data_IF_208321647611
#
_entry.id   IF_208321647611
#
_cell.length_a   1.000
_cell.length_b   1.000
_cell.length_c   1.000
_cell.angle_alpha   90.00
_cell.angle_beta   90.00
_cell.angle_gamma   90.00
#
_symmetry.space_group_name_H-M   'P 1'
#
loop_
_entity.id
_entity.type
_entity.pdbx_description
1 polymer ?
#
# COMPACT_ATOMS: atom_id res chain seq x y z
N UNK A 1 -13.70 -24.45 -16.75
CA UNK A 1 -13.23 -22.74 -16.40
C UNK A 1 -13.77 -22.49 -15.19
N UNK A 2 -12.28 -22.55 -14.17
CA UNK A 2 -12.78 -21.95 -12.67
C UNK A 2 -13.38 -20.59 -12.58
N UNK A 3 -13.97 -20.74 -11.58
CA UNK A 3 -14.20 -19.46 -10.71
C UNK A 3 -13.15 -18.06 -10.88
N UNK A 4 -13.61 -17.25 -11.44
CA UNK A 4 -12.52 -16.05 -11.12
C UNK A 4 -12.89 -15.15 -10.06
N UNK A 5 -11.60 -15.45 -8.61
CA UNK A 5 -11.79 -14.57 -7.69
C UNK A 5 -11.34 -13.45 -8.19
N UNK A 6 -12.67 -12.56 -7.78
CA UNK A 6 -12.95 -11.20 -8.00
C UNK A 6 -12.23 -10.50 -6.89
N UNK A 7 -10.81 -10.32 -6.63
CA UNK A 7 -10.26 -9.28 -5.94
C UNK A 7 -10.43 -8.19 -5.59
N UNK A 8 -12.06 -8.40 -5.19
CA UNK A 8 -12.36 -7.14 -4.86
C UNK A 8 -12.03 -7.06 -2.94
N UNK A 9 -11.40 -6.08 -2.86
CA UNK A 9 -11.04 -5.99 -1.29
C UNK A 9 -12.20 -5.19 -0.64
N UNK A 10 -12.83 -6.29 -0.19
CA UNK A 10 -14.31 -5.82 0.78
C UNK A 10 -13.65 -5.21 2.17
N UNK A 11 -14.24 -4.41 2.01
CA UNK A 11 -13.51 -3.08 3.11
C UNK A 11 -14.01 -3.79 4.54
N UNK A 12 -12.80 -3.83 5.49
CA UNK A 12 -13.15 -4.96 6.76
C UNK A 12 -13.89 -3.90 7.77
N UNK A 13 -14.47 -2.86 7.30
CA UNK A 13 -15.45 -2.15 8.05
C UNK A 13 -16.56 -1.57 6.95
N UNK A 14 -18.09 -1.24 7.50
CA UNK A 14 -18.89 -1.40 7.32
C UNK A 14 -19.35 0.70 6.70
N UNK A 15 -18.04 1.31 6.19
CA UNK A 15 -17.80 2.64 6.82
C UNK A 15 -18.79 3.41 5.46
N UNK A 16 -19.03 4.61 4.75
CA UNK A 16 -19.27 5.20 4.40
C UNK A 16 -17.75 5.83 3.58
N UNK A 17 -18.03 5.36 1.89
CA UNK A 17 -15.97 5.02 1.25
C UNK A 17 -16.58 6.53 0.72
N UNK A 18 -17.58 6.83 0.34
CA UNK A 18 -18.02 7.91 -0.87
C UNK A 18 -17.01 9.37 -0.66
N UNK A 19 -16.53 9.58 -0.09
CA UNK A 19 -15.63 10.81 0.40
C UNK A 19 -14.81 10.68 1.25
N UNK A 20 -13.93 9.23 1.50
CA UNK A 20 -12.46 8.80 2.18
C UNK A 20 -11.24 8.87 1.07
N UNK A 21 -10.59 10.06 1.48
CA UNK A 21 -9.36 10.37 0.63
C UNK A 21 -8.21 9.01 1.15
N UNK A 22 -8.34 8.67 2.74
CA UNK A 22 -7.13 7.64 2.77
C UNK A 22 -7.89 6.13 2.77
N UNK A 23 -9.09 6.36 2.20
CA UNK A 23 -9.80 4.85 1.56
C UNK A 23 -9.04 4.73 0.21
N UNK A 24 -9.44 5.88 -0.55
CA UNK A 24 -9.35 6.04 -1.93
C UNK A 24 -7.28 6.11 -2.38
N UNK A 25 -6.39 6.57 -1.70
CA UNK A 25 -5.22 6.47 -1.42
C UNK A 25 -4.64 5.26 -1.51
N UNK A 26 -5.34 4.60 -0.26
CA UNK A 26 -5.04 2.92 -0.44
C UNK A 26 -5.01 1.72 -1.29
N UNK A 27 -5.92 2.34 -2.20
CA UNK A 27 -6.88 1.24 -2.79
C UNK A 27 -5.61 1.88 -4.18
N UNK A 28 -5.39 3.18 -4.31
CA UNK A 28 -4.67 3.73 -5.38
C UNK A 28 -2.69 3.12 -5.16
N UNK A 29 -2.70 2.87 -4.07
CA UNK A 29 -1.09 2.12 -3.85
C UNK A 29 -1.74 0.88 -4.03
N UNK A 30 -2.76 -0.03 -3.48
CA UNK A 30 -2.73 -1.41 -3.65
C UNK A 30 -2.58 -1.49 -5.71
N UNK A 31 -3.75 -0.59 -6.14
CA UNK A 31 -3.32 -0.73 -7.51
C UNK A 31 -2.21 -0.61 -8.56
N UNK A 32 -1.15 0.16 -7.50
CA UNK A 32 -0.02 0.42 -7.72
C UNK A 32 1.30 -0.58 -8.26
N UNK A 33 1.00 -1.00 -6.78
CA UNK A 33 1.25 -2.72 -6.15
C UNK A 33 0.78 -3.72 -7.47
N UNK A 34 0.29 -3.46 -7.72
CA UNK A 34 -0.59 -4.88 -8.77
C UNK A 34 0.03 -4.55 -10.39
N UNK A 35 0.03 -3.55 -10.91
CA UNK A 35 0.76 -2.95 -11.59
C UNK A 35 2.26 -3.40 -11.55
N UNK A 36 3.30 -2.81 -10.53
CA UNK A 36 4.76 -3.72 -10.32
C UNK A 36 4.28 -4.98 -10.34
N UNK A 37 3.87 -6.35 -9.94
CA UNK A 37 3.80 -7.21 -9.71
C UNK A 37 3.88 -7.62 -11.28
N UNK A 38 2.86 -6.70 -12.20
CA UNK A 38 2.60 -7.45 -13.56
C UNK A 38 3.73 -6.66 -14.30
N UNK A 39 4.69 -5.70 -13.78
CA UNK A 39 5.89 -5.35 -15.08
C UNK A 39 6.89 -6.20 -14.74
N UNK A 40 7.01 -7.07 -12.91
CA UNK A 40 8.23 -7.34 -12.97
C UNK A 40 7.88 -9.19 -13.40
N UNK A 41 6.46 -9.72 -13.69
CA UNK A 41 6.53 -10.47 -14.31
C UNK A 41 6.56 -10.81 -15.61
N UNK A 42 6.64 -10.02 -16.56
CA UNK A 42 6.07 -9.74 -17.75
C UNK A 42 7.15 -8.74 -18.82
N UNK A 43 7.84 -7.72 -17.88
CA UNK A 43 8.86 -7.28 -18.28
C UNK A 43 10.55 -6.63 -18.28
N UNK A 44 10.95 -6.25 -19.15
CA UNK A 44 12.50 -6.36 -18.46
C UNK A 44 12.93 -5.13 -16.97
N UNK A 45 14.10 -5.58 -16.64
CA UNK A 45 14.28 -4.44 -15.31
C UNK A 45 14.34 -3.27 -15.72
N UNK A 46 14.63 -2.70 -16.98
CA UNK A 46 14.51 -1.02 -17.12
C UNK A 46 13.11 -0.73 -16.71
N UNK A 47 11.96 -1.40 -16.83
CA UNK A 47 10.77 -0.30 -16.68
C UNK A 47 10.51 -0.46 -14.93
N UNK A 48 11.30 -1.51 -14.45
CA UNK A 48 11.22 -1.86 -12.75
C UNK A 48 11.07 -0.52 -11.83
N UNK A 49 12.42 0.77 -12.39
CA UNK A 49 11.88 1.95 -12.03
C UNK A 49 10.48 2.83 -11.99
N UNK A 50 10.02 2.75 -13.06
CA UNK A 50 8.94 3.56 -13.54
C UNK A 50 7.78 2.85 -12.29
N UNK A 51 7.51 1.89 -12.39
CA UNK A 51 6.12 1.32 -11.54
C UNK A 51 6.85 1.32 -9.77
N UNK A 52 7.96 1.41 -9.20
CA UNK A 52 8.19 1.46 -7.98
C UNK A 52 8.62 3.02 -7.56
N UNK A 53 8.65 3.92 -9.14
CA UNK A 53 7.98 5.85 -9.09
C UNK A 53 6.68 5.52 -8.43
N UNK A 54 6.15 4.69 -9.47
CA UNK A 54 4.59 5.23 -9.12
C UNK A 54 4.15 4.79 -7.47
N UNK A 55 4.55 3.29 -7.42
CA UNK A 55 4.46 3.07 -5.92
C UNK A 55 4.31 4.13 -4.65
N UNK A 56 5.53 4.83 -4.78
CA UNK A 56 6.24 5.72 -4.19
C UNK A 56 5.12 7.20 -4.15
N UNK A 57 5.05 7.32 -5.46
CA UNK A 57 4.25 8.32 -5.77
C UNK A 57 2.55 8.11 -4.92
N UNK A 58 2.22 6.67 -4.86
CA UNK A 58 0.95 6.61 -3.80
C UNK A 58 0.96 6.81 -2.79
N UNK A 59 2.03 6.22 -1.90
CA UNK A 59 2.39 6.10 -0.78
C UNK A 59 2.16 7.50 -0.41
N UNK A 60 3.41 8.33 -1.03
CA UNK A 60 3.25 9.68 -0.69
C UNK A 60 1.73 10.59 -0.50
N UNK A 61 1.16 10.56 -1.47
CA UNK A 61 -0.28 10.88 -1.20
C UNK A 61 -1.35 10.22 -0.06
N UNK A 62 -0.90 8.92 -0.18
CA UNK A 62 -1.56 8.20 1.31
C UNK A 62 -1.17 8.82 2.46
N UNK A 63 -0.15 8.84 2.58
CA UNK A 63 1.18 9.65 3.65
C UNK A 63 0.50 11.30 3.74
N UNK A 64 -0.23 12.01 2.96
CA UNK A 64 -0.36 13.47 2.81
C UNK A 64 -1.66 13.09 3.50
N UNK A 65 -2.55 12.89 2.66
CA UNK A 65 -4.01 12.42 3.17
C UNK A 65 -4.39 11.84 4.85
N UNK A 66 -3.46 11.16 5.03
CA UNK A 66 -3.43 10.54 6.73
C UNK A 66 -3.10 11.84 7.15
N UNK A 67 -2.14 12.15 6.61
CA UNK A 67 -1.47 13.81 7.73
C UNK A 67 -2.74 14.92 8.04
N UNK A 68 -3.53 14.70 7.28
CA UNK A 68 -4.44 15.73 7.35
C UNK A 68 -5.89 15.46 7.98
N UNK A 69 -6.09 13.89 8.32
CA UNK A 69 -7.34 13.41 9.50
C UNK A 69 -5.99 13.52 10.93
N UNK A 70 -4.94 13.59 11.03
CA UNK A 70 -4.03 13.21 12.08
C UNK A 70 -4.30 14.07 13.32
N UNK A 71 -4.80 15.34 12.81
CA UNK A 71 -5.15 16.77 14.00
C UNK A 71 -6.24 16.13 14.73
N UNK A 72 -7.40 15.60 14.18
CA UNK A 72 -8.52 15.46 14.30
C UNK A 72 -8.94 14.38 15.82
N UNK A 73 -7.62 13.39 15.16
CA UNK A 73 -7.89 11.92 16.21
C UNK A 73 -7.27 11.92 17.58
N UNK A 74 -7.79 10.69 18.33
CA UNK A 74 -7.40 10.84 19.87
C UNK A 74 -5.44 10.75 19.95
N UNK A 75 -5.02 11.53 21.22
CA UNK A 75 -3.53 11.35 20.62
C UNK A 75 -2.93 9.77 20.88
N UNK A 76 -3.65 8.91 21.76
CA UNK A 76 -3.16 7.74 21.54
C UNK A 76 -3.08 6.90 20.13
N UNK A 77 -4.57 7.41 19.32
CA UNK A 77 -4.43 6.73 18.02
C UNK A 77 -3.81 7.51 16.88
N UNK A 78 -3.20 8.98 17.50
CA UNK A 78 -2.34 9.25 16.41
C UNK A 78 -1.08 8.79 16.54
N UNK A 79 -0.30 8.36 17.59
CA UNK A 79 1.19 7.78 17.77
C UNK A 79 1.11 6.23 17.29
N UNK A 80 -0.19 5.71 17.15
CA UNK A 80 -0.09 3.97 16.60
C UNK A 80 0.06 4.57 15.17
N UNK A 81 -0.99 5.26 14.42
CA UNK A 81 -0.98 6.06 12.96
C UNK A 81 0.88 6.38 12.48
N UNK A 82 0.98 7.00 13.09
CA UNK A 82 2.46 7.68 12.90
C UNK A 82 3.25 6.36 12.84
N UNK A 83 3.10 5.36 13.89
CA UNK A 83 3.87 4.13 13.86
C UNK A 83 3.99 3.34 12.69
N UNK A 84 2.55 3.09 11.94
CA UNK A 84 2.56 2.22 11.03
C UNK A 84 2.83 3.21 9.60
N UNK A 85 2.56 4.58 9.79
CA UNK A 85 3.69 6.08 8.40
C UNK A 85 4.98 5.13 7.93
N UNK A 86 5.79 5.25 9.71
CA UNK A 86 7.05 5.15 9.31
C UNK A 86 7.34 3.38 8.95
N UNK A 87 6.62 2.39 9.31
CA UNK A 87 6.63 1.25 9.09
C UNK A 87 6.29 1.16 7.35
N UNK A 88 5.68 2.30 6.59
CA UNK A 88 5.20 1.91 5.30
C UNK A 88 6.63 2.61 4.36
N UNK A 89 7.72 3.74 5.03
CA UNK A 89 8.46 4.21 4.31
C UNK A 89 9.69 3.32 4.77
N UNK A 90 9.75 2.23 5.62
CA UNK A 90 10.47 1.43 5.85
C UNK A 90 10.39 0.44 4.58
N UNK A 91 9.24 -0.29 4.31
CA UNK A 91 8.63 -1.11 3.49
C UNK A 91 9.15 -0.67 1.90
N UNK A 92 8.54 0.66 1.49
CA UNK A 92 9.11 1.30 0.32
C UNK A 92 10.48 1.04 0.39
N UNK A 93 11.48 1.70 1.22
CA UNK A 93 12.80 1.71 1.07
C UNK A 93 13.60 0.26 0.67
N UNK A 94 12.71 -1.02 1.52
CA UNK A 94 12.73 -2.10 1.23
C UNK A 94 13.08 -2.49 0.06
N UNK A 95 12.19 -2.21 -0.52
CA UNK A 95 11.29 -2.33 -2.01
C UNK A 95 12.41 -1.80 -3.12
N UNK A 96 12.64 -0.25 -3.08
CA UNK A 96 13.54 0.16 -3.54
C UNK A 96 15.21 -0.47 -3.35
N UNK A 97 15.64 -1.05 -2.35
CA UNK A 97 16.16 -2.04 -2.31
C UNK A 97 16.28 -3.51 -3.39
N UNK A 98 15.71 -4.12 -3.39
CA UNK A 98 14.58 -5.36 -4.04
C UNK A 98 15.24 -5.09 -5.13
N UNK A 99 14.61 -3.96 -5.49
CA UNK A 99 13.98 -3.32 -7.33
C UNK A 99 15.77 -3.25 -7.60
N UNK A 100 16.65 -2.71 -6.55
CA UNK A 100 18.05 -2.27 -7.14
C UNK A 100 18.88 -3.85 -7.99
N UNK A 101 18.55 -4.71 -6.88
CA UNK A 101 18.97 -5.86 -6.52
C UNK A 101 18.34 -6.78 -7.80
N UNK A 102 17.11 -6.69 -8.09
CA UNK A 102 17.07 -7.31 -9.26
C UNK A 102 17.18 -6.84 -10.60
N UNK A 103 17.74 -5.75 -10.88
CA UNK A 103 18.26 -4.67 -11.80
C UNK A 103 19.75 -5.18 -11.89
N UNK A 104 20.56 -4.97 -10.87
CA UNK A 104 22.08 -5.78 -11.02
C UNK A 104 22.13 -6.85 -11.24
N UNK A 105 21.01 -7.80 -10.75
CA UNK A 105 21.01 -9.26 -10.69
C UNK A 105 20.29 -10.11 -12.04
N UNK A 106 20.18 -9.12 -13.61
CA UNK A 106 18.91 -9.42 -14.12
C UNK A 106 19.71 -10.48 -15.31
N UNK A 107 21.18 -10.33 -15.05
CA UNK A 107 21.75 -11.62 -16.32
C UNK A 107 22.25 -12.29 -15.52
N UNK A 108 21.88 -12.40 -14.06
CA UNK A 108 22.68 -13.84 -13.36
C UNK A 108 22.02 -14.50 -12.88
N UNK A 109 22.19 -15.66 -12.17
CA UNK A 109 21.74 -17.17 -11.75
C UNK A 109 20.40 -16.30 -10.98
N UNK A 110 20.79 -15.13 -9.80
CA UNK A 110 19.79 -14.90 -9.36
C UNK A 110 18.79 -14.05 -9.05
N UNK A 111 18.73 -13.93 -10.97
CA UNK A 111 17.21 -13.14 -11.46
C UNK A 111 16.02 -13.14 -10.81
N UNK A 112 15.84 -14.80 -11.29
CA UNK A 112 14.47 -14.92 -10.73
C UNK A 112 14.35 -14.92 -9.33
N UNK A 113 15.11 -15.12 -8.18
CA UNK A 113 15.05 -14.79 -6.86
C UNK A 113 15.07 -13.36 -6.38
N UNK A 114 15.95 -12.48 -7.21
CA UNK A 114 15.46 -10.96 -6.80
C UNK A 114 14.32 -10.66 -7.13
N UNK A 115 13.71 -10.86 -7.96
CA UNK A 115 12.28 -10.29 -8.69
C UNK A 115 11.35 -11.08 -7.60
N UNK A 116 11.55 -12.20 -7.04
CA UNK A 116 10.63 -12.74 -5.99
C UNK A 116 10.95 -11.77 -4.81
N UNK A 117 11.73 -11.07 -4.14
CA UNK A 117 12.23 -10.70 -3.24
C UNK A 117 11.55 -9.06 -3.14
N UNK A 118 11.57 -8.53 -4.49
CA UNK A 118 10.85 -7.64 -5.05
C UNK A 118 9.21 -7.89 -4.82
N UNK A 119 8.65 -8.61 -5.00
CA UNK A 119 7.81 -9.26 -5.37
C UNK A 119 6.86 -9.52 -4.04
N UNK A 120 7.41 -9.78 -3.19
CA UNK A 120 7.17 -10.06 -1.55
C UNK A 120 7.38 -8.96 -0.66
N UNK A 121 8.49 -7.84 -1.10
CA UNK A 121 8.44 -6.32 -0.26
C UNK A 121 7.61 -5.66 -0.87
N UNK A 122 6.77 -5.34 -2.11
CA UNK A 122 5.79 -4.81 -2.87
C UNK A 122 4.59 -5.41 -1.72
N UNK A 123 4.23 -6.74 -1.83
CA UNK A 123 3.30 -7.21 -1.18
C UNK A 123 3.12 -6.61 0.73
N UNK A 124 4.12 -6.71 1.56
CA UNK A 124 4.27 -6.62 2.45
C UNK A 124 3.39 -5.10 2.58
N UNK A 125 4.43 -3.85 1.83
CA UNK A 125 3.57 -2.64 1.77
C UNK A 125 2.57 -2.88 1.68
N UNK A 126 1.75 -3.00 0.37
CA UNK A 126 0.64 -3.70 0.54
C UNK A 126 -0.76 -3.89 1.88
N UNK A 127 -0.15 -5.11 2.10
CA UNK A 127 -0.67 -5.32 3.71
C UNK A 127 -0.63 -4.13 4.81
N UNK A 128 0.62 -3.79 4.75
CA UNK A 128 0.82 -2.80 6.01
C UNK A 128 -0.23 -1.03 5.45
N UNK A 129 -0.42 -0.63 3.76
CA UNK A 129 -0.86 -0.25 4.15
C UNK A 129 -2.82 -0.57 3.97
N UNK A 130 -2.95 -1.50 4.03
CA UNK A 130 -4.38 -2.01 4.94
C UNK A 130 -4.45 -2.08 5.95
N UNK A 131 -3.51 -2.19 6.66
CA UNK A 131 -3.15 -2.07 8.20
C UNK A 131 -3.65 -0.75 8.82
N UNK A 132 -2.89 0.47 7.71
CA UNK A 132 -3.04 1.26 8.10
C UNK A 132 -4.23 2.13 8.29
N UNK A 133 -4.98 1.62 6.82
CA UNK A 133 -6.20 2.34 6.66
C UNK A 133 -7.17 1.45 7.92
N UNK A 134 -7.66 0.71 8.18
CA UNK A 134 -8.18 -0.25 9.50
C UNK A 134 -7.54 -0.02 10.56
N UNK A 135 -6.27 0.66 10.86
CA UNK A 135 -6.26 1.88 12.21
C UNK A 135 -7.00 3.17 12.20
N UNK A 136 -6.86 3.76 11.08
CA UNK A 136 -7.20 4.53 10.75
C UNK A 136 -8.67 4.58 11.21
N UNK A 137 -9.62 3.85 10.35
CA UNK A 137 -10.93 3.78 10.35
C UNK A 137 -11.50 3.51 11.85
N UNK A 138 -10.30 2.55 12.86
CA UNK A 138 -10.76 2.35 14.29
C UNK A 138 -10.75 3.59 14.71
N UNK A 139 -9.43 4.62 14.39
CA UNK A 139 -9.22 5.91 15.47
C UNK A 139 -10.32 7.08 15.00
N UNK A 140 -11.29 6.77 13.87
CA UNK A 140 -12.36 7.50 13.67
C UNK A 140 -13.89 7.09 14.25
N UNK A 141 -13.41 6.09 14.21
CA UNK A 141 -14.86 5.14 14.92
C UNK A 141 -14.72 5.35 16.13
N UNK A 142 -13.94 5.39 17.37
CA UNK A 142 -13.24 6.15 18.41
C UNK A 142 -13.17 7.58 18.73
N UNK A 143 -13.40 8.45 17.56
CA UNK A 143 -13.58 9.97 17.42
C UNK A 143 -14.89 10.42 17.06
N UNK A 144 -15.84 9.37 16.85
CA UNK A 144 -17.33 9.59 15.92
C UNK A 144 -17.25 9.97 15.22
N UNK A 145 -16.17 10.17 14.37
CA UNK A 145 -16.05 10.90 12.97
C UNK A 145 -16.70 10.04 11.72
N UNK A 146 -17.05 8.65 12.02
CA UNK A 146 -17.50 8.02 10.59
C UNK A 146 -19.05 8.17 10.88
N UNK A 147 -19.60 8.51 9.21
CA UNK A 147 -20.72 7.82 9.21
C UNK A 147 -21.34 6.88 8.91
N UNK A 148 -22.25 5.93 9.70
CA UNK A 148 -21.85 4.53 9.59
C UNK A 148 -23.13 4.36 7.71
N UNK A 149 -22.51 3.65 7.38
CA UNK A 149 -23.54 3.29 5.87
C UNK A 149 -24.32 2.20 6.75
N UNK A 150 -26.26 2.83 6.54
CA UNK A 150 -27.03 1.69 6.87
C UNK A 150 -27.18 1.65 5.51
N UNK A 151 -27.04 0.12 5.25
CA UNK A 151 -27.98 -0.99 3.89
C UNK A 151 -29.50 -0.48 4.32
#
# INVERSE_FOLDING_TARGET
LGPQMSLQPTPTANLDRTDDPVYSDVMGLVKAVLRLKNEVSNHPPERYILVVKDVGLSLRKLIGSVDDILPALPASSRTEIEGTQKLLNKDLAELINKMRLAQQNSMTSLSEECKRQMLTASHTLAVDAKNLLDAVDQAKMRANLVKVSFE
#
